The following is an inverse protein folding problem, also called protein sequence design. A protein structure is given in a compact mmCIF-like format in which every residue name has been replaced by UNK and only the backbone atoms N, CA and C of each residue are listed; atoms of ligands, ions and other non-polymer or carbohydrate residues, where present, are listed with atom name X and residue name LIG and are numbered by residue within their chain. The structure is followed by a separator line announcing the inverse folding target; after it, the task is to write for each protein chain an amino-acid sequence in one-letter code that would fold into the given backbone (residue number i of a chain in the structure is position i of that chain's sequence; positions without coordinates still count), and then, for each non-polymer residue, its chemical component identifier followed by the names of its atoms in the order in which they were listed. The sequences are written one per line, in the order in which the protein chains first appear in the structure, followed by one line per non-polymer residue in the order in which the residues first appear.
data_IF_866607953485
#
_entry.id   IF_866607953485
#
_cell.length_a   1.000
_cell.length_b   1.000
_cell.length_c   1.000
_cell.angle_alpha   90.00
_cell.angle_beta   90.00
_cell.angle_gamma   90.00
#
_symmetry.space_group_name_H-M   'P 1'
#
loop_
_entity.id
_entity.type
_entity.pdbx_description
1 polymer ?
#
# COMPACT_ATOMS: atom_id res chain seq x y z
N UNK A 1 7.43 15.38 -7.36
CA UNK A 1 6.49 14.50 -7.93
C UNK A 1 6.22 13.60 -8.77
N UNK A 2 7.46 12.55 -8.64
CA UNK A 2 7.49 10.73 -9.12
C UNK A 2 6.94 10.03 -7.63
N UNK A 3 7.54 10.62 -6.65
CA UNK A 3 7.20 10.04 -5.03
C UNK A 3 5.56 9.87 -5.42
N UNK A 4 4.89 10.70 -5.45
CA UNK A 4 3.22 11.00 -5.38
C UNK A 4 3.07 9.86 -6.16
N UNK A 5 3.17 10.08 -7.45
CA UNK A 5 2.59 9.04 -8.44
C UNK A 5 3.27 7.75 -8.27
N UNK A 6 4.46 7.49 -7.74
CA UNK A 6 4.55 6.11 -7.54
C UNK A 6 3.71 5.90 -6.29
N UNK A 7 3.13 6.17 -4.81
CA UNK A 7 2.29 6.14 -4.07
C UNK A 7 0.81 5.42 -4.82
N UNK A 8 0.25 6.85 -5.65
CA UNK A 8 -0.42 6.42 -6.41
C UNK A 8 -1.04 5.74 -7.15
N UNK A 9 -0.15 5.42 -7.95
CA UNK A 9 -0.03 3.44 -8.38
C UNK A 9 0.41 2.75 -7.54
N UNK A 10 0.99 2.08 -6.50
CA UNK A 10 1.07 1.45 -5.45
C UNK A 10 -0.48 1.17 -5.30
N UNK A 11 -1.59 2.37 -5.04
CA UNK A 11 -3.15 1.65 -4.65
C UNK A 11 -3.81 0.94 -5.50
N UNK A 12 -3.19 0.65 -7.05
CA UNK A 12 -3.77 -0.05 -8.41
C UNK A 12 -2.81 -1.24 -8.60
N UNK A 13 -1.75 -1.37 -8.35
CA UNK A 13 -1.08 -2.61 -8.72
C UNK A 13 0.52 -2.14 -8.34
N UNK A 14 0.61 -3.24 -7.81
CA UNK A 14 2.91 -3.79 -7.70
C UNK A 14 2.92 -4.69 -8.95
N UNK A 15 4.29 -4.79 -9.51
CA UNK A 15 5.42 -3.75 -9.49
C UNK A 15 5.05 -2.35 -9.78
N UNK A 16 5.08 -1.28 -9.70
CA UNK A 16 4.74 0.18 -10.14
C UNK A 16 5.58 1.21 -10.04
N UNK A 17 5.73 2.15 -11.02
CA UNK A 17 6.78 3.05 -11.47
C UNK A 17 6.12 4.51 -11.41
N UNK A 18 6.87 5.43 -10.70
CA UNK A 18 6.54 6.72 -10.18
C UNK A 18 7.14 7.75 -11.53
N UNK A 19 6.48 8.48 -12.20
CA UNK A 19 7.10 9.45 -13.40
C UNK A 19 6.83 10.90 -13.17
N UNK A 20 7.71 11.71 -12.59
CA UNK A 20 7.62 13.55 -12.94
C UNK A 20 8.28 13.70 -13.98
N UNK A 21 7.31 14.59 -14.90
CA UNK A 21 8.03 15.56 -15.84
C UNK A 21 7.36 16.90 -15.83
N UNK A 22 8.27 17.91 -16.00
CA UNK A 22 7.98 19.34 -15.94
C UNK A 22 9.01 19.74 -16.71
N UNK A 23 8.74 21.23 -17.64
CA UNK A 23 9.57 21.52 -18.27
C UNK A 23 9.22 22.96 -19.36
N UNK A 24 9.95 23.99 -19.18
CA UNK A 24 9.61 25.50 -20.33
C UNK A 24 10.08 24.72 -21.32
N UNK A 25 9.55 24.64 -22.57
CA UNK A 25 10.26 24.69 -24.09
C UNK A 25 9.87 25.92 -25.06
N UNK A 26 9.95 25.72 -25.93
CA UNK A 26 10.49 26.83 -27.13
C UNK A 26 9.08 26.83 -27.52
N UNK A 27 8.59 28.31 -27.75
CA UNK A 27 7.49 28.68 -28.04
C UNK A 27 7.48 29.88 -29.23
N UNK A 28 6.08 30.22 -29.86
CA UNK A 28 6.12 31.05 -30.86
C UNK A 28 6.88 32.25 -30.46
N UNK A 29 6.28 32.80 -29.10
CA UNK A 29 7.48 34.25 -29.05
C UNK A 29 8.61 33.50 -28.67
N UNK A 30 9.52 34.33 -28.17
CA UNK A 30 10.77 34.09 -27.61
C UNK A 30 10.70 34.38 -26.19
N UNK A 31 11.54 33.03 -25.42
CA UNK A 31 11.29 33.42 -24.19
C UNK A 31 12.99 34.24 -23.34
N UNK A 32 12.49 34.98 -22.44
CA UNK A 32 13.81 35.45 -22.09
C UNK A 32 14.32 34.27 -20.92
N UNK A 33 13.66 33.53 -19.83
CA UNK A 33 13.67 32.34 -19.16
C UNK A 33 14.81 30.93 -19.96
N UNK A 34 14.97 30.13 -19.59
CA UNK A 34 16.03 28.67 -20.29
C UNK A 34 15.15 27.78 -20.92
N UNK A 35 15.25 26.80 -22.07
CA UNK A 35 14.33 25.96 -22.70
C UNK A 35 14.75 24.91 -21.63
N UNK A 36 14.22 24.42 -20.88
CA UNK A 36 14.63 23.52 -19.79
C UNK A 36 13.48 22.48 -19.29
N UNK A 37 14.19 21.50 -19.11
CA UNK A 37 12.52 20.40 -18.43
C UNK A 37 13.70 19.71 -17.15
N UNK A 38 12.81 19.11 -16.42
CA UNK A 38 13.07 18.01 -15.35
C UNK A 38 12.22 17.24 -15.83
N UNK A 39 13.22 15.57 -15.06
CA UNK A 39 12.50 14.42 -14.74
C UNK A 39 12.68 14.17 -13.37
N UNK A 40 12.07 13.33 -13.48
CA UNK A 40 12.05 12.08 -12.17
C UNK A 40 10.98 10.81 -12.17
N UNK A 41 11.92 10.03 -11.86
CA UNK A 41 11.50 8.45 -11.97
C UNK A 41 11.56 8.00 -10.40
N UNK A 42 10.45 7.01 -9.79
CA UNK A 42 11.12 6.50 -8.70
C UNK A 42 9.97 5.14 -8.58
N UNK A 43 10.76 3.71 -8.22
CA UNK A 43 10.55 2.40 -8.10
C UNK A 43 10.53 2.47 -6.57
N UNK A 44 10.20 1.43 -6.00
CA UNK A 44 10.52 0.69 -4.39
C UNK A 44 12.02 1.19 -4.20
N UNK A 45 12.68 0.40 -5.04
CA UNK A 45 14.34 0.45 -4.95
C UNK A 45 15.26 1.74 -5.21
N UNK A 46 14.76 2.52 -6.22
CA UNK A 46 15.75 3.49 -6.95
C UNK A 46 15.14 4.60 -7.10
N UNK A 47 15.46 5.68 -7.02
CA UNK A 47 14.74 7.20 -7.24
C UNK A 47 16.04 7.80 -8.46
N UNK A 48 15.27 8.18 -9.84
CA UNK A 48 16.26 8.71 -10.40
C UNK A 48 15.79 10.48 -10.64
N UNK A 49 16.50 11.63 -10.87
CA UNK A 49 16.03 12.89 -11.44
C UNK A 49 17.20 13.24 -12.16
N UNK A 50 16.69 14.35 -12.80
CA UNK A 50 17.29 14.85 -14.15
C UNK A 50 16.87 15.86 -14.58
N UNK A 51 17.79 17.36 -14.56
CA UNK A 51 17.13 18.32 -15.36
C UNK A 51 18.35 18.92 -16.44
N UNK A 52 17.69 19.07 -17.71
CA UNK A 52 18.32 19.17 -18.83
C UNK A 52 17.84 21.00 -19.08
N UNK A 53 19.19 21.70 -19.40
CA UNK A 53 18.71 22.58 -20.43
C UNK A 53 18.59 22.78 -21.97
N UNK A 54 18.04 22.91 -22.75
CA UNK A 54 18.14 22.46 -23.94
C UNK A 54 18.84 24.16 -24.67
N UNK A 55 19.83 23.89 -25.50
CA UNK A 55 20.19 24.98 -26.40
C UNK A 55 18.81 25.75 -27.46
N UNK A 56 18.90 27.24 -26.39
CA UNK A 56 17.65 28.06 -27.45
C UNK A 56 18.67 28.52 -28.83
N UNK A 57 17.35 28.06 -29.51
CA UNK A 57 17.44 28.22 -31.32
C UNK A 57 18.18 27.50 -32.01
N UNK A 58 18.57 26.27 -31.10
CA UNK A 58 18.53 25.45 -32.50
C UNK A 58 17.94 24.44 -32.73
N UNK A 59 16.69 24.33 -31.82
CA UNK A 59 15.49 23.34 -32.37
C UNK A 59 14.19 24.16 -32.29
N UNK A 60 13.08 23.67 -33.03
CA UNK A 60 11.94 24.55 -33.21
C UNK A 60 11.03 23.48 -31.85
N UNK A 61 9.93 24.35 -31.48
CA UNK A 61 9.17 23.63 -30.33
C UNK A 61 9.13 22.36 -30.37
N UNK A 62 8.57 21.62 -31.79
CA UNK A 62 8.27 20.37 -31.72
C UNK A 62 9.24 19.28 -31.62
N UNK A 63 10.37 19.80 -32.09
CA UNK A 63 12.00 19.11 -32.10
C UNK A 63 12.25 18.76 -30.87
N UNK A 64 12.08 20.47 -29.82
CA UNK A 64 12.14 20.44 -28.45
C UNK A 64 11.49 18.97 -27.43
N UNK A 65 10.14 19.15 -28.20
CA UNK A 65 8.95 18.35 -27.32
C UNK A 65 9.53 16.83 -27.59
N UNK A 66 10.24 16.68 -29.23
CA UNK A 66 10.63 15.61 -29.06
C UNK A 66 11.66 14.90 -28.74
N UNK A 67 12.87 15.25 -28.83
CA UNK A 67 13.92 15.58 -27.31
C UNK A 67 13.55 15.03 -26.05
N UNK A 68 13.21 15.56 -25.91
CA UNK A 68 12.68 16.03 -24.17
C UNK A 68 11.47 14.99 -24.16
N UNK A 69 10.47 14.24 -25.04
CA UNK A 69 9.61 12.84 -24.82
C UNK A 69 10.55 11.66 -24.93
N UNK A 70 11.81 11.40 -25.86
CA UNK A 70 12.92 10.49 -26.34
C UNK A 70 13.47 10.58 -24.58
N UNK A 71 13.77 11.57 -24.45
CA UNK A 71 15.00 11.83 -22.94
C UNK A 71 13.71 11.19 -21.81
N UNK A 72 12.67 10.87 -21.51
CA UNK A 72 11.28 10.80 -20.72
C UNK A 72 10.86 9.27 -20.99
N UNK A 73 11.15 8.67 -22.47
CA UNK A 73 10.76 7.32 -22.66
C UNK A 73 12.29 6.37 -22.47
N UNK A 74 13.43 7.16 -22.26
CA UNK A 74 14.91 6.70 -21.95
C UNK A 74 14.32 6.14 -20.20
N UNK A 75 14.28 7.44 -19.50
CA UNK A 75 14.54 7.48 -18.10
C UNK A 75 13.30 5.87 -17.66
N UNK A 76 12.13 5.88 -18.42
CA UNK A 76 11.15 5.12 -18.13
C UNK A 76 11.97 3.68 -18.48
N UNK A 77 11.90 3.38 -19.25
CA UNK A 77 12.90 1.92 -19.88
C UNK A 77 14.08 1.69 -19.26
N UNK A 78 15.06 2.82 -18.71
CA UNK A 78 15.83 2.63 -17.71
C UNK A 78 15.09 1.61 -16.14
N UNK A 79 14.15 2.78 -15.74
CA UNK A 79 13.88 2.88 -14.69
C UNK A 79 13.00 1.08 -14.43
N UNK A 80 12.37 0.30 -15.83
CA UNK A 80 11.82 -0.53 -15.92
C UNK A 80 12.57 -1.59 -16.27
N UNK A 81 14.11 -1.40 -16.41
CA UNK A 81 15.19 -2.13 -16.42
C UNK A 81 14.81 -3.16 -18.15
N UNK A 82 14.16 -2.21 -18.85
CA UNK A 82 14.08 -3.07 -20.95
C UNK A 82 15.39 -2.09 -21.34
N UNK A 83 15.92 -3.02 -22.03
CA UNK A 83 17.09 -2.42 -22.70
C UNK A 83 16.23 -1.76 -24.09
N UNK A 84 16.39 -0.83 -24.27
CA UNK A 84 16.05 0.31 -25.22
C UNK A 84 17.14 1.14 -25.83
N UNK A 85 17.21 0.95 -27.30
CA UNK A 85 17.79 1.71 -28.21
C UNK A 85 17.47 2.88 -28.26
N UNK A 86 17.17 3.98 -26.78
CA UNK A 86 16.71 5.12 -27.61
C UNK A 86 18.36 6.11 -27.69
N UNK A 87 18.56 6.58 -28.94
CA UNK A 87 19.46 7.45 -28.70
C UNK A 87 18.72 8.98 -27.93
N UNK A 88 19.30 9.14 -27.04
CA UNK A 88 19.13 10.50 -26.61
C UNK A 88 19.56 11.68 -27.31
N UNK A 89 18.50 12.33 -28.60
CA UNK A 89 18.90 13.34 -29.84
C UNK A 89 19.09 14.81 -29.35
N UNK A 90 20.28 14.51 -27.80
CA UNK A 90 20.93 15.62 -27.04
C UNK A 90 21.85 15.99 -27.74
N UNK A 91 22.55 17.15 -27.84
CA UNK A 91 23.57 17.44 -28.45
C UNK A 91 24.58 17.74 -27.37
N UNK A 92 25.82 17.70 -27.70
CA UNK A 92 26.79 18.01 -26.97
C UNK A 92 26.42 19.74 -26.06
N UNK A 93 26.01 20.48 -26.75
CA UNK A 93 25.54 21.41 -26.30
C UNK A 93 24.25 21.50 -25.43
N UNK A 94 23.50 20.48 -25.25
CA UNK A 94 22.73 20.56 -24.09
C UNK A 94 23.14 20.38 -22.85
N UNK A 95 23.14 20.89 -21.93
CA UNK A 95 23.42 20.45 -20.85
C UNK A 95 22.72 19.76 -19.50
N UNK A 96 23.16 18.93 -19.20
CA UNK A 96 22.56 18.20 -18.04
C UNK A 96 23.20 18.73 -16.60
N UNK A 97 22.65 19.48 -15.79
CA UNK A 97 23.27 20.16 -14.82
C UNK A 97 22.53 19.49 -13.66
N UNK A 98 21.92 18.83 -13.77
CA UNK A 98 21.65 18.71 -12.22
C UNK A 98 21.18 16.67 -12.73
N UNK A 99 22.16 16.00 -12.20
CA UNK A 99 21.57 14.45 -12.27
C UNK A 99 21.59 14.06 -10.63
N UNK A 100 20.93 13.43 -9.95
CA UNK A 100 20.99 12.56 -8.72
C UNK A 100 20.01 11.43 -8.90
N UNK A 101 21.04 10.21 -8.53
CA UNK A 101 20.40 9.21 -8.14
C UNK A 101 20.64 8.64 -6.50
N UNK A 102 19.79 7.58 -6.14
CA UNK A 102 19.74 7.60 -4.56
C UNK A 102 18.74 5.98 -5.08
N UNK A 103 19.40 5.06 -4.18
CA UNK A 103 19.54 3.89 -4.38
C UNK A 103 18.75 3.54 -2.59
N UNK A 104 17.75 2.75 -2.75
CA UNK A 104 16.95 2.16 -1.47
C UNK A 104 16.93 0.85 -1.17
N UNK A 105 17.77 0.27 -0.27
CA UNK A 105 17.90 -0.99 0.24
C UNK A 105 16.92 -1.26 0.93
N UNK A 106 16.46 -2.37 1.60
CA UNK A 106 14.80 -2.95 2.04
C UNK A 106 14.92 -2.10 3.54
N UNK A 107 16.21 -1.55 4.29
CA UNK A 107 16.06 -0.75 5.05
C UNK A 107 15.76 0.56 5.18
N UNK A 108 16.25 0.95 4.13
CA UNK A 108 15.49 2.33 3.92
C UNK A 108 14.36 2.62 3.26
N UNK A 109 13.94 1.64 2.70
CA UNK A 109 12.56 0.92 2.29
C UNK A 109 11.72 1.06 3.67
N UNK A 110 12.07 0.59 4.35
CA UNK A 110 11.12 0.46 5.69
C UNK A 110 10.87 1.76 6.15
N UNK A 111 12.54 2.73 6.35
CA UNK A 111 12.30 3.55 6.70
C UNK A 111 11.29 4.31 6.27
N UNK A 112 11.73 4.57 4.87
CA UNK A 112 10.63 5.45 4.27
C UNK A 112 9.50 5.03 4.58
N UNK A 113 8.61 3.81 4.72
CA UNK A 113 7.19 3.56 4.88
C UNK A 113 7.32 4.44 6.24
N UNK A 114 7.91 3.89 7.34
CA UNK A 114 7.95 4.51 8.88
C UNK A 114 7.72 5.96 9.08
N UNK A 115 8.06 6.90 8.13
CA UNK A 115 8.24 7.89 7.94
C UNK A 115 7.39 8.59 6.90
N UNK A 116 6.26 7.40 6.42
CA UNK A 116 5.03 8.07 5.79
C UNK A 116 5.33 8.67 4.30
N UNK A 117 6.90 8.44 4.21
CA UNK A 117 6.97 8.91 2.48
C UNK A 117 6.35 7.66 1.59
N UNK A 118 6.49 6.55 1.92
CA UNK A 118 5.75 5.24 0.86
C UNK A 118 4.54 4.86 1.74
N UNK A 119 3.83 4.77 1.30
CA UNK A 119 2.66 3.85 1.58
C UNK A 119 2.11 2.93 2.00
N UNK A 120 3.20 1.77 1.56
CA UNK A 120 3.23 0.49 1.88
C UNK A 120 4.28 -0.30 1.21
N UNK A 121 4.64 -1.71 1.66
CA UNK A 121 5.19 -2.33 0.91
C UNK A 121 4.62 -3.88 0.85
N UNK A 122 5.31 -4.49 0.05
CA UNK A 122 4.55 -5.62 -0.54
C UNK A 122 5.22 -6.99 -0.14
N UNK A 123 5.80 -7.70 0.41
CA UNK A 123 6.44 -9.12 0.18
C UNK A 123 5.86 -10.02 -0.03
N UNK A 124 5.58 -10.18 -1.50
CA UNK A 124 4.74 -11.62 -2.69
C UNK A 124 5.91 -12.63 -2.69
N UNK A 125 5.44 -13.33 -1.13
CA UNK A 125 6.11 -14.67 -1.26
C UNK A 125 4.96 -15.62 -1.86
N UNK A 126 3.98 -15.36 -2.14
CA UNK A 126 3.31 -16.59 -2.54
C UNK A 126 3.69 -16.20 -3.80
N UNK A 127 3.48 -17.84 -4.69
CA UNK A 127 3.69 -18.18 -6.11
C UNK A 127 2.23 -17.84 -7.04
N UNK A 128 1.04 -17.55 -6.23
CA UNK A 128 -0.14 -18.26 -6.46
C UNK A 128 -0.31 -16.20 -7.07
N UNK A 129 -0.23 -16.99 -8.75
CA UNK A 129 -0.68 -15.15 -9.22
C UNK A 129 -2.22 -15.39 -9.52
N UNK A 130 -3.01 -14.92 -8.13
CA UNK A 130 -4.45 -14.89 -8.55
C UNK A 130 -4.86 -13.27 -9.02
N UNK A 131 -5.38 -13.15 -10.34
CA UNK A 131 -5.79 -12.47 -10.95
C UNK A 131 -7.17 -11.39 -10.36
N UNK A 132 -6.87 -11.48 -8.97
CA UNK A 132 -8.40 -11.05 -8.41
C UNK A 132 -8.15 -9.25 -8.31
N UNK A 133 -8.46 -8.61 -8.80
CA UNK A 133 -8.73 -7.12 -8.48
C UNK A 133 -8.72 -6.42 -6.90
N UNK A 134 -9.74 -7.63 -6.88
CA UNK A 134 -9.67 -7.56 -4.77
C UNK A 134 -8.75 -8.52 -3.87
N UNK A 135 -8.41 -7.80 -2.94
CA UNK A 135 -8.01 -7.95 -1.92
C UNK A 135 -8.68 -8.65 -0.57
N UNK A 136 -8.00 -9.73 -0.27
CA UNK A 136 -8.61 -10.13 1.17
C UNK A 136 -7.74 -10.26 2.12
N UNK A 137 -7.73 -8.89 2.99
CA UNK A 137 -6.66 -8.38 3.17
C UNK A 137 -7.08 -8.89 5.07
N UNK A 138 -5.87 -9.58 5.73
CA UNK A 138 -6.19 -10.15 7.44
C UNK A 138 -5.46 -9.48 7.80
N UNK A 139 -5.54 -8.01 8.46
CA UNK A 139 -4.56 -7.25 9.18
C UNK A 139 -4.25 -8.12 10.82
N UNK A 140 -2.50 -7.54 11.46
CA UNK A 140 -2.83 -8.64 12.48
C UNK A 140 -1.25 -7.89 12.87
N UNK A 141 -1.09 -8.15 14.36
CA UNK A 141 0.10 -8.07 14.86
C UNK A 141 1.59 -9.18 14.08
N UNK A 142 0.85 -9.91 14.53
CA UNK A 142 1.73 -11.39 13.84
C UNK A 142 2.70 -11.77 14.92
N UNK A 143 2.58 -11.77 16.50
CA UNK A 143 3.63 -11.67 17.18
C UNK A 143 3.56 -12.65 18.08
N UNK A 144 3.01 -13.90 18.01
CA UNK A 144 3.63 -14.56 16.64
C UNK A 144 2.43 -15.00 15.63
N UNK A 145 2.54 -15.23 14.30
CA UNK A 145 1.58 -15.49 13.10
C UNK A 145 1.81 -17.31 14.02
N UNK A 146 0.35 -17.88 14.07
CA UNK A 146 0.01 -19.22 14.91
C UNK A 146 -1.43 -19.31 13.08
N UNK A 147 -1.78 -20.87 13.55
CA UNK A 147 -2.89 -21.61 12.66
C UNK A 147 -4.18 -21.20 12.68
N UNK A 148 -4.36 -20.01 13.45
CA UNK A 148 -5.86 -19.34 13.79
C UNK A 148 -5.67 -18.15 12.96
N UNK A 149 -4.56 -17.80 12.41
CA UNK A 149 -4.81 -16.73 11.37
C UNK A 149 -4.58 -17.21 10.25
N UNK A 150 -3.80 -18.18 10.15
CA UNK A 150 -3.69 -18.87 8.14
C UNK A 150 -5.35 -19.62 8.12
N UNK A 151 -6.10 -20.18 9.08
CA UNK A 151 -7.16 -20.83 8.74
C UNK A 151 -8.36 -20.09 9.22
N UNK A 152 -8.53 -18.02 9.41
CA UNK A 152 -9.17 -17.24 9.56
C UNK A 152 -8.98 -16.90 8.08
N UNK A 153 -7.99 -16.56 7.62
CA UNK A 153 -7.52 -16.33 6.01
C UNK A 153 -8.65 -16.98 5.06
N UNK A 154 -8.15 -18.47 4.99
CA UNK A 154 -8.84 -19.19 4.49
C UNK A 154 -9.95 -19.34 4.30
N UNK A 155 -11.04 -19.25 5.58
CA UNK A 155 -12.27 -19.53 5.87
C UNK A 155 -13.03 -18.00 5.27
N UNK A 156 -12.34 -16.79 5.13
CA UNK A 156 -12.52 -15.64 4.49
C UNK A 156 -12.39 -15.50 3.35
N UNK A 157 -11.34 -16.25 2.63
CA UNK A 157 -11.14 -16.41 1.19
C UNK A 157 -12.01 -17.06 0.37
N UNK A 158 -12.61 -18.25 0.87
CA UNK A 158 -13.67 -19.27 0.42
C UNK A 158 -14.97 -18.53 0.48
N UNK A 159 -15.25 -17.10 1.31
CA UNK A 159 -16.60 -16.55 1.28
C UNK A 159 -16.60 -15.34 0.17
N UNK A 160 -15.13 -15.02 0.18
CA UNK A 160 -15.21 -13.85 -0.78
C UNK A 160 -15.50 -14.05 -2.66
N UNK A 161 -14.64 -15.65 -2.78
CA UNK A 161 -14.50 -16.02 -3.75
C UNK A 161 -12.63 -15.79 -4.25
N UNK A 162 -13.07 -15.60 -5.76
CA UNK A 162 -11.64 -15.10 -6.41
C UNK A 162 -10.86 -13.87 -5.93
N UNK A 163 -10.82 -13.71 -4.68
CA UNK A 163 -10.12 -12.58 -4.15
C UNK A 163 -8.39 -12.63 -4.17
N UNK A 164 -7.70 -11.69 -3.66
CA UNK A 164 -5.72 -12.17 -3.48
C UNK A 164 -6.05 -12.27 -2.32
N UNK A 165 -5.93 -13.33 -0.91
CA UNK A 165 -5.13 -13.53 0.48
C UNK A 165 -4.04 -13.22 0.37
N UNK A 166 -4.14 -12.31 1.51
CA UNK A 166 -2.71 -11.59 1.74
C UNK A 166 -2.88 -11.04 3.77
N UNK A 167 -1.64 -11.16 4.12
CA UNK A 167 -1.69 -10.54 5.39
C UNK A 167 -1.72 -9.10 5.40
N UNK A 168 -1.63 -8.41 6.45
CA UNK A 168 -1.12 -7.08 6.32
C UNK A 168 -1.01 -6.81 7.98
N UNK A 169 0.50 -5.77 8.09
CA UNK A 169 1.34 -5.84 9.08
C UNK A 169 1.24 -4.03 9.14
N UNK A 170 1.08 -3.24 10.50
CA UNK A 170 0.81 -1.88 10.41
C UNK A 170 2.04 -1.61 11.27
N UNK A 171 2.95 -1.16 10.57
CA UNK A 171 4.27 -0.64 10.78
C UNK A 171 3.82 0.46 12.29
N UNK A 172 3.21 1.33 12.17
CA UNK A 172 2.95 2.03 12.83
C UNK A 172 1.05 1.65 13.98
N UNK A 173 0.79 1.55 15.09
CA UNK A 173 0.12 1.33 15.86
C UNK A 173 -0.75 3.33 16.75
N UNK A 174 -1.84 2.68 16.54
CA UNK A 174 -2.56 3.77 17.45
C UNK A 174 -1.76 3.63 18.90
N UNK A 175 -1.87 2.75 19.72
CA UNK A 175 -1.33 3.00 20.74
C UNK A 175 -0.55 2.46 21.44
N UNK A 176 0.91 1.82 20.61
CA UNK A 176 2.19 1.77 20.77
C UNK A 176 2.74 2.63 20.04
N UNK A 177 4.37 2.61 20.29
CA UNK A 177 5.40 2.93 19.33
C UNK A 177 5.66 2.03 17.76
N UNK A 178 5.94 2.78 16.56
CA UNK A 178 6.25 2.43 15.64
C UNK A 178 7.20 1.02 15.37
N UNK A 179 7.31 -0.17 14.90
CA UNK A 179 7.51 -1.59 15.33
C UNK A 179 9.34 -0.64 14.48
N UNK A 180 10.14 -1.23 15.36
CA UNK A 180 11.46 -0.96 14.20
C UNK A 180 11.52 -2.01 13.30
N UNK A 181 12.07 -1.56 12.50
CA UNK A 181 12.79 -2.32 11.32
C UNK A 181 12.77 -3.92 11.46
N UNK A 182 14.19 -4.13 12.74
CA UNK A 182 14.37 -5.56 12.81
C UNK A 182 13.15 -6.12 13.08
N UNK A 183 11.78 -5.64 14.06
CA UNK A 183 10.88 -6.70 14.23
C UNK A 183 10.25 -6.67 13.40
N UNK A 184 9.90 -5.32 12.25
CA UNK A 184 9.43 -5.83 10.86
C UNK A 184 9.79 -6.97 10.53
N UNK A 185 11.07 -7.11 10.08
CA UNK A 185 11.68 -8.03 9.23
C UNK A 185 11.34 -9.26 10.34
N UNK A 186 11.72 -9.09 11.37
CA UNK A 186 11.36 -10.47 12.09
C UNK A 186 9.62 -11.64 11.81
N UNK A 187 8.98 -10.11 11.77
CA UNK A 187 7.31 -10.75 11.76
C UNK A 187 7.17 -10.75 10.09
N UNK A 188 7.97 -10.31 9.07
CA UNK A 188 7.70 -10.86 7.53
C UNK A 188 8.44 -12.12 7.47
N UNK A 189 9.89 -12.56 7.79
CA UNK A 189 9.61 -13.71 8.01
C UNK A 189 9.15 -15.07 8.48
N UNK A 190 8.36 -14.87 9.29
CA UNK A 190 7.16 -16.09 9.42
C UNK A 190 6.28 -16.13 8.22
N UNK A 191 6.42 -14.87 6.91
CA UNK A 191 5.41 -15.23 6.06
C UNK A 191 6.09 -15.57 4.91
N UNK A 192 7.66 -15.89 5.34
CA UNK A 192 8.29 -15.74 4.12
C UNK A 192 8.69 -17.67 3.78
N UNK A 193 8.52 -18.09 5.07
CA UNK A 193 8.65 -19.45 6.03
C UNK A 193 7.26 -20.90 4.85
N UNK A 194 6.38 -19.82 4.87
CA UNK A 194 4.92 -20.41 4.71
C UNK A 194 4.52 -20.29 3.21
N UNK A 195 5.73 -19.34 2.68
CA UNK A 195 4.86 -18.51 0.75
C UNK A 195 3.86 -17.74 1.26
N UNK A 196 3.31 -17.18 2.41
CA UNK A 196 2.12 -16.03 1.98
C UNK A 196 2.72 -14.76 1.77
N UNK A 197 1.85 -14.16 0.94
CA UNK A 197 2.00 -12.98 0.68
C UNK A 197 1.49 -11.67 1.74
N UNK A 198 2.55 -10.71 2.53
CA UNK A 198 2.34 -9.54 3.67
C UNK A 198 2.27 -8.43 2.97
N UNK A 199 1.73 -7.33 3.32
CA UNK A 199 1.64 -5.94 2.72
C UNK A 199 2.27 -5.63 4.53
N UNK A 200 3.24 -4.69 4.48
CA UNK A 200 3.38 -3.97 5.35
C UNK A 200 2.91 -2.16 5.24
N UNK A 201 1.86 -1.66 5.91
CA UNK A 201 1.31 -0.61 5.82
C UNK A 201 1.96 0.45 7.02
N UNK A 202 1.77 1.49 6.87
CA UNK A 202 1.69 2.76 8.32
C UNK A 202 0.69 3.30 8.42
N UNK A 203 -1.15 2.29 8.38
CA UNK A 203 -2.02 3.00 8.70
C UNK A 203 -2.57 2.47 9.55
N UNK A 204 -2.89 2.67 11.04
CA UNK A 204 -3.51 2.18 12.08
C UNK A 204 -4.96 1.77 12.09
N UNK A 205 -5.39 2.51 11.53
CA UNK A 205 -7.06 3.12 11.48
C UNK A 205 -7.71 2.16 9.88
N UNK A 206 -8.76 1.36 9.88
CA UNK A 206 -9.57 0.62 8.64
C UNK A 206 -9.66 1.52 7.86
N UNK A 207 -10.40 2.67 7.80
CA UNK A 207 -10.64 4.22 7.47
C UNK A 207 -9.47 4.58 6.42
N UNK A 208 -8.51 4.56 6.92
CA UNK A 208 -7.19 5.00 5.83
C UNK A 208 -6.76 3.32 5.73
N UNK A 209 -6.90 2.10 5.92
CA UNK A 209 -6.98 1.14 4.92
C UNK A 209 -7.40 1.07 3.71
N UNK A 210 -8.68 1.36 4.18
CA UNK A 210 -9.69 1.35 2.58
C UNK A 210 -9.51 2.54 1.98
N UNK A 211 -8.80 3.69 2.15
CA UNK A 211 -7.97 4.31 1.40
C UNK A 211 -6.95 4.06 0.53
N UNK A 212 -6.04 2.91 1.35
CA UNK A 212 -5.11 2.57 0.44
C UNK A 212 -5.41 1.26 -0.69
N UNK A 213 -6.41 0.21 0.14
CA UNK A 213 -6.94 -0.73 -0.69
C UNK A 213 -8.62 -0.80 -1.03
N UNK A 214 -8.73 -0.07 -1.76
CA UNK A 214 -10.48 0.65 -2.12
C UNK A 214 -10.61 -1.35 -2.73
N UNK A 215 -11.55 -1.31 -2.64
CA UNK A 215 -12.17 -2.34 -2.60
C UNK A 215 -12.23 -4.10 -2.15
N UNK A 216 -11.41 -3.59 -1.09
CA UNK A 216 -10.86 -4.86 -0.32
C UNK A 216 -12.06 -5.12 0.39
N UNK A 217 -11.62 -6.66 0.90
CA UNK A 217 -12.23 -7.43 2.16
C UNK A 217 -11.07 -7.03 3.15
N UNK A 218 -11.82 -6.75 4.58
CA UNK A 218 -10.91 -6.93 5.63
C UNK A 218 -11.04 -7.71 6.34
N UNK A 219 -10.62 -8.67 6.78
CA UNK A 219 -10.95 -10.06 7.63
C UNK A 219 -10.21 -9.97 9.42
N UNK A 220 -11.85 -9.51 10.27
CA UNK A 220 -11.44 -9.44 11.45
C UNK A 220 -12.26 -9.74 12.23
N UNK A 221 -11.82 -10.13 13.74
CA UNK A 221 -12.21 -10.56 14.99
C UNK A 221 -13.83 -9.70 15.26
N UNK A 222 -14.48 -10.72 15.64
CA UNK A 222 -15.88 -10.24 16.59
C UNK A 222 -15.21 -8.81 17.22
N UNK A 223 -13.97 -9.37 18.02
CA UNK A 223 -13.49 -8.34 19.31
C UNK A 223 -13.09 -6.68 18.38
N UNK A 224 -12.80 -6.91 17.41
CA UNK A 224 -12.41 -5.28 16.50
C UNK A 224 -13.66 -4.71 15.98
N UNK A 225 -14.76 -6.03 15.39
CA UNK A 225 -15.88 -5.40 14.65
C UNK A 225 -16.49 -4.23 15.97
N UNK A 226 -16.68 -4.95 17.16
CA UNK A 226 -17.35 -3.95 18.21
C UNK A 226 -16.50 -2.76 18.00
N UNK A 227 -15.44 -2.68 18.24
CA UNK A 227 -14.67 -1.52 18.12
C UNK A 227 -15.06 -0.61 17.24
N UNK A 228 -15.06 -1.30 15.58
CA UNK A 228 -15.31 -0.50 14.66
C UNK A 228 -16.84 0.29 14.85
N UNK A 229 -17.88 -0.09 15.66
CA UNK A 229 -18.95 0.09 15.75
C UNK A 229 -19.10 0.91 16.73
N UNK A 230 -18.25 1.55 17.93
CA UNK A 230 -18.29 2.07 19.23
C UNK A 230 -17.78 3.64 18.98
N UNK A 231 -18.56 4.62 19.18
CA UNK A 231 -18.99 5.64 18.97
C UNK A 231 -17.46 6.47 19.98
N UNK A 232 -17.06 6.22 21.15
CA UNK A 232 -15.71 6.30 21.71
C UNK A 232 -14.71 6.26 21.08
N UNK A 233 -14.21 5.07 19.61
CA UNK A 233 -12.96 5.52 19.08
C UNK A 233 -13.66 6.71 17.79
N UNK A 234 -14.70 7.48 17.59
CA UNK A 234 -14.79 8.59 17.07
C UNK A 234 -15.34 9.61 17.65
N UNK A 235 -14.52 10.20 18.70
CA UNK A 235 -14.56 11.41 19.56
C UNK A 235 -16.05 11.04 20.50
N UNK A 236 -15.94 9.69 20.54
CA UNK A 236 -17.52 10.01 21.59
C UNK A 236 -18.78 10.52 20.70
N UNK A 237 -18.79 10.50 19.25
CA UNK A 237 -19.48 10.55 18.13
C UNK A 237 -20.01 9.65 17.39
N UNK A 238 -21.85 9.38 17.54
CA UNK A 238 -22.10 8.62 16.41
C UNK A 238 -22.38 8.59 15.26
N UNK A 239 -22.23 10.02 15.19
CA UNK A 239 -22.75 10.46 13.24
C UNK A 239 -21.24 10.64 12.77
N UNK A 240 -20.29 11.04 13.68
CA UNK A 240 -18.68 10.11 13.09
C UNK A 240 -18.20 9.16 13.00
N UNK A 241 -18.77 8.67 13.37
CA UNK A 241 -18.62 6.73 13.53
C UNK A 241 -19.67 6.48 12.06
N UNK A 242 -20.45 7.05 12.14
CA UNK A 242 -21.45 6.88 11.00
C UNK A 242 -20.45 7.05 9.18
N UNK A 243 -20.04 8.46 9.60
CA UNK A 243 -19.45 9.10 8.14
C UNK A 243 -18.69 8.28 8.27
N UNK A 244 -17.61 8.46 9.43
CA UNK A 244 -16.27 7.11 8.74
C UNK A 244 -16.44 5.93 8.17
N UNK A 245 -17.19 4.97 8.59
CA UNK A 245 -17.44 4.28 8.05
C UNK A 245 -18.30 4.10 6.97
N UNK A 246 -19.29 4.93 6.75
CA UNK A 246 -19.73 5.24 5.33
C UNK A 246 -18.72 5.42 4.61
N UNK A 247 -17.75 6.41 5.06
CA UNK A 247 -16.81 6.51 3.78
C UNK A 247 -15.51 5.41 3.51
N UNK A 248 -15.39 4.75 4.12
CA UNK A 248 -15.35 3.41 3.99
C UNK A 248 -15.69 2.45 2.77
N UNK A 249 -17.25 2.39 3.62
CA UNK A 249 -18.15 1.58 2.31
C UNK A 249 -18.52 2.01 1.32
N UNK A 250 -18.07 3.64 0.96
CA UNK A 250 -18.01 3.89 -0.53
C UNK A 250 -16.57 3.83 -0.96
N UNK A 251 -15.51 3.38 -0.77
CA UNK A 251 -14.29 2.90 -1.42
C UNK A 251 -14.60 1.84 -2.42
N UNK A 252 -16.07 0.86 -1.51
CA UNK A 252 -16.18 -0.81 -1.70
C UNK A 252 -15.63 -1.87 -1.09
N UNK A 253 -14.79 -1.16 0.29
CA UNK A 253 -14.77 -2.04 1.24
C UNK A 253 -15.89 -2.77 1.85
N UNK A 254 -15.01 -4.07 2.30
CA UNK A 254 -16.27 -5.08 3.75
C UNK A 254 -15.29 -5.00 4.59
N UNK A 255 -15.64 -5.65 5.85
CA UNK A 255 -15.38 -6.29 6.79
C UNK A 255 -16.15 -7.98 6.76
N UNK A 256 -14.64 -8.55 6.60
CA UNK A 256 -15.38 -9.96 6.67
C UNK A 256 -15.10 -10.36 8.55
N UNK A 257 -16.02 -11.06 9.41
CA UNK A 257 -16.12 -10.98 10.55
C UNK A 257 -16.15 -12.24 11.23
N UNK A 258 -14.99 -12.76 11.75
CA UNK A 258 -15.33 -13.84 12.53
C UNK A 258 -15.44 -13.89 13.89
N UNK A 259 -16.55 -14.98 14.40
CA UNK A 259 -16.80 -15.49 15.79
C UNK A 259 -15.49 -15.19 16.75
N UNK A 260 -15.77 -14.56 17.66
CA UNK A 260 -14.20 -14.85 18.99
C UNK A 260 -14.82 -14.67 20.24
N UNK A 261 -14.08 -15.21 21.15
CA UNK A 261 -14.20 -15.19 22.36
C UNK A 261 -13.86 -13.50 23.02
N UNK A 262 -15.29 -12.42 23.43
CA UNK A 262 -15.10 -11.63 23.84
C UNK A 262 -15.46 -11.31 25.08
N UNK A 263 -14.79 -10.38 26.49
CA UNK A 263 -15.43 -11.00 27.94
C UNK A 263 -15.70 -12.63 27.96
N UNK A 264 -14.85 -13.16 27.87
CA UNK A 264 -15.45 -14.51 28.45
C UNK A 264 -16.00 -15.47 27.66
N UNK A 265 -17.02 -14.59 26.61
CA UNK A 265 -18.31 -15.05 25.82
C UNK A 265 -17.99 -15.26 24.60
N UNK A 266 -18.18 -16.32 23.39
CA UNK A 266 -17.95 -16.36 21.85
C UNK A 266 -19.17 -15.20 21.61
N UNK A 267 -18.57 -14.30 20.41
CA UNK A 267 -19.46 -13.37 20.02
C UNK A 267 -19.63 -13.68 18.31
N UNK A 268 -20.67 -13.43 17.70
CA UNK A 268 -20.65 -13.24 16.48
C UNK A 268 -21.14 -12.49 15.74
N UNK A 269 -21.03 -11.64 14.68
CA UNK A 269 -21.53 -10.26 13.83
C UNK A 269 -23.42 -10.50 14.93
N UNK A 270 -24.33 -11.15 14.42
CA UNK A 270 -25.08 -11.04 14.46
C UNK A 270 -25.40 -10.47 16.28
N UNK A 271 -24.48 -10.80 17.30
CA UNK A 271 -24.96 -10.79 18.63
C UNK A 271 -24.71 -8.66 18.69
N UNK A 272 -23.86 -7.92 17.60
CA UNK A 272 -23.56 -6.77 17.57
C UNK A 272 -25.09 -6.15 17.04
N UNK A 273 -25.50 -4.61 17.38
CA UNK A 273 -26.09 -3.62 16.97
C UNK A 273 -25.11 -3.27 15.84
N UNK A 274 -25.21 -3.17 15.13
CA UNK A 274 -24.50 -2.75 13.39
C UNK A 274 -25.81 -1.82 12.66
N UNK A 275 -25.72 -0.60 12.64
CA UNK A 275 -26.50 0.45 12.19
C UNK A 275 -26.48 0.01 10.83
N UNK A 276 -28.00 0.03 10.27
CA UNK A 276 -28.55 -0.46 9.10
C UNK A 276 -28.03 0.19 7.91
N UNK A 277 -27.48 1.79 8.01
CA UNK A 277 -26.85 1.81 6.68
C UNK A 277 -25.09 1.65 6.39
N UNK A 278 -24.60 0.64 7.20
CA UNK A 278 -23.81 -0.17 7.39
C UNK A 278 -23.70 -1.70 7.30
N UNK A 279 -25.06 -2.40 7.68
CA UNK A 279 -24.69 -3.91 7.48
C UNK A 279 -24.55 -4.53 6.13
N UNK A 280 -24.92 -4.39 5.28
CA UNK A 280 -24.25 -4.72 4.12
C UNK A 280 -22.70 -4.57 4.19
N UNK A 281 -21.59 -3.49 4.19
CA UNK A 281 -20.33 -3.75 4.82
C UNK A 281 -20.09 -4.69 5.67
N UNK A 282 -20.47 -5.76 5.97
CA UNK A 282 -20.24 -6.48 7.38
C UNK A 282 -20.94 -8.17 6.74
N UNK A 283 -20.07 -8.84 6.44
CA UNK A 283 -20.32 -10.17 6.55
C UNK A 283 -19.97 -11.49 7.67
N UNK A 284 -20.62 -12.33 8.25
CA UNK A 284 -20.20 -12.82 8.81
C UNK A 284 -19.31 -14.18 8.18
N UNK A 285 -18.59 -14.50 9.15
CA UNK A 285 -18.26 -16.20 8.58
C UNK A 285 -19.16 -17.24 9.99
N UNK A 286 -19.25 -17.91 9.61
CA UNK A 286 -20.12 -19.18 10.27
C UNK A 286 -19.67 -19.21 10.85
N UNK A 287 -20.00 -19.79 12.79
CA UNK A 287 -19.36 -20.37 13.54
C UNK A 287 -19.16 -21.87 12.95
N UNK A 288 -19.50 -22.58 12.10
CA UNK A 288 -19.71 -23.95 11.69
C UNK A 288 -18.46 -24.32 10.77
N UNK A 289 -17.46 -22.72 10.06
CA UNK A 289 -16.89 -22.55 9.55
C UNK A 289 -15.50 -22.40 9.78
N UNK A 290 -15.70 -21.48 11.12
CA UNK A 290 -14.38 -21.03 11.74
C UNK A 290 -14.79 -21.02 13.52
N UNK A 291 -14.05 -21.78 14.44
CA UNK A 291 -13.95 -21.87 15.85
C UNK A 291 -13.07 -22.18 16.38
N UNK A 292 -11.74 -21.12 16.43
CA UNK A 292 -10.62 -21.40 16.95
C UNK A 292 -10.27 -20.26 17.58
N UNK A 293 -9.78 -21.09 19.31
CA UNK A 293 -9.88 -19.78 20.35
C UNK A 293 -7.70 -19.65 20.64
N UNK A 294 -7.35 -19.63 19.55
CA UNK A 294 -5.73 -19.55 19.81
C UNK A 294 -5.09 -18.12 19.90
N UNK A 295 -4.70 -17.38 20.77
CA UNK A 295 -4.33 -16.13 20.46
C UNK A 295 -2.85 -16.01 20.49
N UNK A 296 -1.68 -15.06 20.30
CA UNK A 296 -0.32 -14.62 20.12
C UNK A 296 -0.17 -14.41 21.31
N UNK A 297 -0.72 -13.87 22.60
CA UNK A 297 -0.97 -14.16 23.93
C UNK A 297 -0.54 -14.99 24.66
N UNK A 298 -1.58 -16.02 24.72
CA UNK A 298 -1.55 -17.05 25.27
C UNK A 298 -0.33 -17.97 24.71
N UNK A 299 0.09 -17.77 23.77
CA UNK A 299 1.46 -18.67 22.91
C UNK A 299 2.63 -17.76 23.92
N UNK A 300 2.91 -16.42 23.56
CA UNK A 300 4.12 -15.70 24.28
C UNK A 300 4.07 -16.60 25.92
N UNK A 301 2.88 -16.10 26.50
CA UNK A 301 2.78 -16.88 27.68
C UNK A 301 3.32 -18.09 27.60
N UNK A 302 3.19 -19.18 26.91
CA UNK A 302 3.14 -20.85 27.24
C UNK A 302 4.83 -20.73 26.79
N UNK A 303 5.42 -19.95 25.73
CA UNK A 303 6.73 -20.29 25.28
C UNK A 303 7.95 -19.10 25.96
N UNK A 304 7.27 -18.28 27.06
CA UNK A 304 8.33 -17.42 27.87
C UNK A 304 8.77 -16.52 27.18
N UNK A 305 7.97 -15.82 25.67
CA UNK A 305 8.61 -14.73 24.79
C UNK A 305 8.08 -13.41 25.27
#
# INVERSE_FOLDING_TARGET
MALLAYNRALKLSSPVLGVGFTGSLATTRPKQGDHRFHLSTRTSDRHWASTVTLSKGLRSRDQEEKVSSYFLLKAIANACKVSSTFDSELTESDVVADECERFFDEDKELEQLINGQICFKVYPFSSDKSNGDRKIILPGSFNPLHDGHLKLLEAATSICGDGYPCFELSAINADKPPLSIPQIKERVMQFEKIGKTVIISNQPYFYKKAELFPGSAFVIGADTAVRLINPKYYDGSYDRMIETLSGCKRTGCTFIVAGRKVDGTFKVLEDFDVPEVLKDMFVPIPAERFRMDISSTEIRRSCGL
#
